data_IF_791500449116
#
_entry.id   IF_791500449116
#
_cell.length_a   1.000
_cell.length_b   1.000
_cell.length_c   1.000
_cell.angle_alpha   90.00
_cell.angle_beta   90.00
_cell.angle_gamma   90.00
#
_symmetry.space_group_name_H-M   'P 1'
#
loop_
_entity.id
_entity.type
_entity.pdbx_description
1 polymer ?
#
# COMPACT_ATOMS: atom_id res chain seq x y z
N UNK A 1 -15.17 15.52 -36.46
CA UNK A 1 -15.79 14.30 -35.81
C UNK A 1 -14.51 13.28 -35.86
N UNK A 2 -13.86 13.10 -36.51
CA UNK A 2 -12.95 12.16 -36.61
C UNK A 2 -11.58 12.80 -35.29
N UNK A 3 -11.52 14.09 -35.03
CA UNK A 3 -10.64 14.34 -33.50
C UNK A 3 -11.13 13.68 -32.03
N UNK A 4 -12.33 14.03 -32.33
CA UNK A 4 -12.84 13.53 -30.71
C UNK A 4 -13.25 12.35 -30.83
N UNK A 5 -13.53 11.25 -31.86
CA UNK A 5 -12.93 10.06 -31.55
C UNK A 5 -11.35 9.48 -31.68
N UNK A 6 -10.76 10.47 -31.83
CA UNK A 6 -9.26 9.63 -31.40
C UNK A 6 -8.67 10.37 -29.99
N UNK A 7 -9.28 11.15 -29.37
CA UNK A 7 -9.44 12.04 -28.04
C UNK A 7 -9.80 10.77 -27.05
N UNK A 8 -11.16 10.86 -27.34
CA UNK A 8 -11.96 9.21 -27.01
C UNK A 8 -10.73 8.27 -27.05
N UNK A 9 -10.35 7.63 -27.91
CA UNK A 9 -9.59 6.37 -27.85
C UNK A 9 -8.74 6.87 -27.65
N UNK A 10 -7.66 8.01 -27.32
CA UNK A 10 -6.41 7.91 -26.75
C UNK A 10 -6.98 8.02 -24.95
N UNK A 11 -8.06 8.57 -24.43
CA UNK A 11 -8.16 8.76 -23.55
C UNK A 11 -8.57 7.48 -22.46
N UNK A 12 -9.35 6.58 -23.62
CA UNK A 12 -9.75 5.02 -22.88
C UNK A 12 -8.26 4.01 -23.17
N UNK A 13 -7.12 4.60 -24.18
CA UNK A 13 -5.84 3.98 -24.55
C UNK A 13 -5.10 4.04 -22.80
N UNK A 14 -5.11 5.38 -22.60
CA UNK A 14 -4.53 5.77 -21.10
C UNK A 14 -4.86 5.18 -19.90
N UNK A 15 -6.24 5.35 -19.83
CA UNK A 15 -7.27 4.69 -19.11
C UNK A 15 -6.92 3.04 -18.80
N UNK A 16 -7.03 2.44 -19.56
CA UNK A 16 -6.44 1.06 -19.28
C UNK A 16 -5.06 0.67 -19.49
N UNK A 17 -4.24 1.42 -19.99
CA UNK A 17 -2.37 1.06 -19.84
C UNK A 17 -2.46 1.48 -17.96
N UNK A 18 -2.98 2.86 -17.62
CA UNK A 18 -2.78 2.94 -16.01
C UNK A 18 -3.13 2.16 -15.38
N UNK A 19 -4.61 1.21 -15.87
CA UNK A 19 -5.29 0.49 -14.70
C UNK A 19 -4.22 -1.23 -14.82
N UNK A 20 -3.54 -1.42 -15.95
CA UNK A 20 -2.65 -2.41 -16.03
C UNK A 20 -1.28 -2.39 -15.56
N UNK A 21 -0.90 -1.00 -15.49
CA UNK A 21 0.16 -1.06 -14.47
C UNK A 21 -0.22 -0.70 -13.55
N UNK A 22 -0.95 -0.48 -12.84
CA UNK A 22 -1.25 -0.20 -11.53
C UNK A 22 -1.89 -1.70 -11.05
N UNK A 23 -2.13 -3.04 -11.81
CA UNK A 23 -2.26 -4.30 -11.21
C UNK A 23 -0.87 -5.07 -11.30
N UNK A 24 -0.49 -4.76 -12.43
CA UNK A 24 0.74 -5.19 -12.36
C UNK A 24 1.97 -4.76 -11.08
N UNK A 25 1.68 -2.91 -10.28
CA UNK A 25 2.69 -3.28 -9.23
C UNK A 25 1.96 -3.05 -8.33
N UNK A 26 0.59 -3.77 -7.92
CA UNK A 26 -0.54 -3.99 -6.68
C UNK A 26 -1.45 -5.19 -6.93
N UNK A 27 -0.95 -6.30 -7.06
CA UNK A 27 -1.93 -7.74 -7.76
C UNK A 27 -3.05 -7.74 -6.75
N UNK A 28 -2.65 -7.25 -5.79
CA UNK A 28 -3.26 -7.52 -4.17
C UNK A 28 -4.17 -6.65 -3.95
N UNK A 29 -4.85 -6.19 -4.85
CA UNK A 29 -5.92 -4.55 -4.81
C UNK A 29 -7.25 -5.30 -3.65
N UNK A 30 -7.18 -6.99 -4.20
CA UNK A 30 -8.41 -7.64 -3.25
C UNK A 30 -7.91 -8.92 -2.78
N UNK A 31 -7.63 -9.17 -1.61
CA UNK A 31 -6.63 -10.02 -1.18
C UNK A 31 -7.39 -11.56 -0.76
N UNK A 32 -6.93 -12.51 -1.23
CA UNK A 32 -7.06 -13.58 -1.04
C UNK A 32 -7.32 -14.47 0.16
N UNK A 33 -8.63 -14.15 0.88
CA UNK A 33 -8.60 -14.76 2.62
C UNK A 33 -8.64 -16.35 2.34
N UNK A 34 -8.08 -17.15 3.56
CA UNK A 34 -8.23 -18.59 3.58
C UNK A 34 -8.15 -18.98 4.85
N UNK A 35 -9.13 -19.72 5.19
CA UNK A 35 -8.67 -20.71 6.41
C UNK A 35 -7.82 -21.21 6.91
N UNK A 36 -6.50 -21.36 7.98
CA UNK A 36 -5.43 -21.74 8.18
C UNK A 36 -5.93 -22.82 9.09
N UNK A 37 -4.81 -24.05 9.02
CA UNK A 37 -5.17 -25.01 10.44
C UNK A 37 -5.98 -23.85 12.12
N UNK A 38 -6.48 -24.65 12.66
CA UNK A 38 -6.70 -24.16 13.93
C UNK A 38 -7.92 -22.82 13.77
N UNK A 39 -8.59 -23.03 12.32
CA UNK A 39 -9.11 -21.76 12.48
C UNK A 39 -8.70 -20.01 12.40
N UNK A 40 -7.39 -20.12 11.78
CA UNK A 40 -6.77 -19.01 11.29
C UNK A 40 -6.65 -18.31 10.67
N UNK A 41 -6.96 -16.97 9.94
CA UNK A 41 -7.16 -15.97 8.89
C UNK A 41 -6.11 -15.84 8.41
N UNK A 42 -5.63 -16.43 6.95
CA UNK A 42 -4.87 -16.40 6.27
C UNK A 42 -5.08 -15.39 5.62
N UNK A 43 -4.12 -14.24 5.17
CA UNK A 43 -4.00 -13.84 3.76
C UNK A 43 -3.17 -13.84 2.69
N UNK A 44 -3.53 -14.34 1.66
CA UNK A 44 -2.54 -14.74 0.19
C UNK A 44 -2.37 -13.84 -0.32
N UNK A 45 -0.98 -13.01 -0.29
CA UNK A 45 -0.57 -12.10 -1.58
C UNK A 45 0.13 -12.38 -2.31
N UNK A 46 0.32 -12.42 -3.76
CA UNK A 46 0.78 -12.54 -5.07
C UNK A 46 1.83 -11.69 -5.10
N UNK A 47 3.05 -12.22 -5.61
CA UNK A 47 4.03 -11.29 -5.93
C UNK A 47 4.13 -10.05 -7.30
N UNK A 48 4.54 -8.95 -7.31
CA UNK A 48 4.69 -8.48 -8.45
C UNK A 48 5.29 -8.61 -9.29
N UNK A 49 5.64 -8.23 -10.56
CA UNK A 49 6.54 -8.47 -11.21
C UNK A 49 7.85 -8.22 -11.25
N UNK A 50 8.49 -6.87 -10.21
CA UNK A 50 9.27 -6.23 -9.38
C UNK A 50 10.10 -7.15 -8.44
N UNK A 51 9.00 -8.51 -7.70
CA UNK A 51 9.94 -9.42 -7.40
C UNK A 51 9.05 -8.77 -5.81
N UNK A 52 8.07 -7.55 -5.02
CA UNK A 52 7.66 -7.40 -4.05
C UNK A 52 6.25 -8.06 -4.02
N UNK A 53 6.15 -7.40 -2.51
CA UNK A 53 4.64 -8.12 -2.15
C UNK A 53 4.07 -6.83 -1.96
N UNK A 54 3.33 -6.45 -2.46
CA UNK A 54 2.28 -5.23 -2.72
C UNK A 54 0.56 -5.58 -2.34
N UNK A 55 0.26 -4.81 -2.00
CA UNK A 55 -1.44 -4.98 -1.13
C UNK A 55 -2.04 -3.64 -0.86
N UNK A 56 -3.17 -3.65 -1.45
CA UNK A 56 -4.07 -2.46 -0.47
C UNK A 56 -4.53 -3.05 1.13
N UNK A 57 -4.57 -2.19 1.69
CA UNK A 57 -4.92 -2.27 3.63
C UNK A 57 -5.22 -0.82 3.95
N UNK A 58 -5.58 -0.74 5.58
CA UNK A 58 -5.87 0.41 5.64
C UNK A 58 -5.15 0.80 7.13
N UNK A 59 -4.80 2.13 6.98
CA UNK A 59 -4.62 2.76 8.15
C UNK A 59 -5.70 3.58 8.76
N UNK A 60 -6.23 3.52 9.76
CA UNK A 60 -7.59 3.76 10.80
C UNK A 60 -8.28 3.96 9.42
N UNK A 61 -8.66 2.67 8.79
CA UNK A 61 -10.03 2.64 8.06
C UNK A 61 -10.08 3.45 6.52
N UNK A 62 -8.76 3.93 6.50
CA UNK A 62 -8.26 4.94 5.12
C UNK A 62 -7.69 3.68 4.10
N UNK A 63 -8.17 3.51 2.79
CA UNK A 63 -7.46 2.91 2.00
C UNK A 63 -5.73 3.09 1.91
N UNK A 64 -4.71 2.24 1.65
CA UNK A 64 -3.51 2.34 1.44
C UNK A 64 -2.88 1.82 1.31
N UNK A 65 -2.00 1.50 0.11
CA UNK A 65 -0.75 0.80 -0.30
C UNK A 65 -0.01 0.42 0.19
N UNK A 66 0.46 -1.09 0.63
CA UNK A 66 1.08 -1.29 1.23
C UNK A 66 2.68 -1.94 0.74
N UNK A 67 3.75 -2.31 0.85
CA UNK A 67 4.87 -2.96 0.77
C UNK A 67 5.25 -3.61 1.94
N UNK A 68 5.55 -5.10 1.86
CA UNK A 68 5.49 -6.28 3.03
C UNK A 68 7.04 -6.47 2.99
N UNK A 69 7.51 -6.02 3.78
CA UNK A 69 9.27 -6.48 3.69
C UNK A 69 9.58 -7.14 4.98
N UNK A 70 9.65 -8.40 4.91
CA UNK A 70 10.11 -9.70 5.94
C UNK A 70 10.85 -8.96 7.05
N UNK A 71 11.93 -8.15 6.80
CA UNK A 71 13.04 -7.25 7.36
C UNK A 71 12.45 -6.43 8.37
N UNK A 72 11.46 -5.77 7.72
CA UNK A 72 10.75 -4.51 8.64
C UNK A 72 10.24 -4.76 10.16
N UNK A 73 10.25 -4.21 11.21
CA UNK A 73 9.93 -4.42 12.41
C UNK A 73 8.85 -3.42 13.05
N UNK A 74 8.38 -3.10 12.42
CA UNK A 74 7.31 -1.90 12.32
C UNK A 74 6.94 -1.14 10.66
N UNK A 75 5.73 -0.53 10.99
CA UNK A 75 4.89 0.72 10.05
C UNK A 75 5.73 1.75 9.62
N UNK A 76 6.43 1.91 8.63
CA UNK A 76 7.27 3.30 7.73
C UNK A 76 6.10 3.68 6.55
N UNK A 77 5.67 5.13 7.11
CA UNK A 77 5.14 5.73 6.02
C UNK A 77 6.03 7.44 5.75
N UNK A 78 5.13 7.59 4.33
CA UNK A 78 5.92 8.64 3.86
C UNK A 78 4.82 10.42 4.67
N UNK A 79 5.97 11.20 4.81
CA UNK A 79 5.09 12.33 5.69
C UNK A 79 4.11 12.87 5.32
N UNK A 80 4.11 13.01 3.47
CA UNK A 80 3.02 13.60 2.88
C UNK A 80 1.58 12.40 3.17
N UNK A 81 2.09 10.86 3.18
CA UNK A 81 0.66 9.75 3.52
C UNK A 81 0.52 10.52 4.84
N UNK A 82 1.09 10.37 6.31
CA UNK A 82 1.09 11.06 7.17
C UNK A 82 -0.07 12.19 7.39
N UNK A 83 0.20 13.29 6.74
CA UNK A 83 -0.71 14.20 6.35
C UNK A 83 -2.21 13.90 6.08
N UNK A 84 -2.14 13.24 4.99
CA UNK A 84 -3.15 12.71 4.29
C UNK A 84 -4.37 12.15 5.02
N UNK A 85 -3.58 11.23 6.56
CA UNK A 85 -3.99 10.33 7.02
C UNK A 85 -4.32 11.38 8.43
N UNK A 86 -3.93 12.36 8.20
CA UNK A 86 -4.52 13.43 9.86
C UNK A 86 -3.21 12.93 11.07
N UNK A 87 -2.31 11.98 10.70
CA UNK A 87 -1.34 11.60 11.96
C UNK A 87 -0.58 12.82 12.32
N UNK A 88 -0.58 12.92 13.89
CA UNK A 88 0.16 13.99 14.53
C UNK A 88 1.97 13.60 14.54
N UNK A 89 2.74 14.04 14.16
CA UNK A 89 4.05 13.94 14.75
C UNK A 89 3.97 13.62 16.07
N UNK A 90 4.95 12.88 16.63
CA UNK A 90 5.39 12.60 17.90
C UNK A 90 7.06 12.73 17.69
N UNK A 91 7.58 11.92 19.18
CA UNK A 91 9.11 11.87 19.04
C UNK A 91 9.49 11.68 18.25
N UNK A 92 10.42 12.64 17.73
CA UNK A 92 11.92 12.46 16.42
C UNK A 92 12.74 11.16 16.68
N UNK A 93 13.02 10.82 16.01
CA UNK A 93 14.34 9.61 16.24
C UNK A 93 15.17 9.49 14.91
N UNK A 94 16.66 9.78 14.79
CA UNK A 94 17.74 8.93 13.87
C UNK A 94 16.66 7.57 13.28
N UNK A 95 16.63 7.81 11.91
CA UNK A 95 16.83 6.85 10.82
C UNK A 95 17.64 6.25 10.18
N UNK A 96 18.30 5.18 9.57
CA UNK A 96 19.13 5.13 9.43
C UNK A 96 18.53 3.98 7.82
N UNK A 97 18.29 4.64 6.72
CA UNK A 97 17.86 4.43 5.63
C UNK A 97 19.32 3.88 4.40
N UNK A 98 18.81 3.09 3.25
CA UNK A 98 19.60 3.19 2.00
C UNK A 98 19.93 4.43 1.11
N UNK A 99 19.38 5.41 1.70
CA UNK A 99 19.74 6.39 1.07
C UNK A 99 20.59 7.56 2.01
N UNK A 100 20.85 7.03 3.43
CA UNK A 100 21.40 7.61 4.47
C UNK A 100 21.17 7.83 5.90
N UNK A 101 21.20 8.74 6.25
CA UNK A 101 20.29 9.37 7.86
C UNK A 101 19.80 10.15 7.70
N UNK A 102 18.17 9.99 8.33
CA UNK A 102 17.27 10.62 8.44
C UNK A 102 16.94 10.73 9.68
N UNK A 103 15.69 11.87 9.37
CA UNK A 103 15.07 12.11 11.04
C UNK A 103 13.58 11.38 10.90
N UNK A 104 13.12 10.56 11.15
CA UNK A 104 11.43 10.18 11.79
C UNK A 104 10.70 10.60 12.95
N UNK A 105 9.65 10.01 12.76
CA UNK A 105 8.62 11.01 13.93
C UNK A 105 7.79 9.49 13.94
N UNK A 106 7.77 8.99 15.10
CA UNK A 106 6.77 8.66 15.88
C UNK A 106 5.82 9.23 15.61
N UNK A 107 4.54 7.72 14.94
CA UNK A 107 3.06 8.29 14.73
C UNK A 107 2.24 7.34 15.74
N UNK A 108 0.92 7.47 16.31
CA UNK A 108 0.49 6.82 16.57
C UNK A 108 -0.87 6.29 15.60
N UNK A 109 -1.17 5.24 15.58
CA UNK A 109 -1.94 4.50 14.61
C UNK A 109 -3.45 3.73 15.46
N UNK A 110 -4.53 4.07 15.16
CA UNK A 110 -5.99 3.07 15.86
C UNK A 110 -5.51 1.63 15.04
N UNK A 111 -5.89 1.96 14.19
CA UNK A 111 -5.85 0.12 13.58
C UNK A 111 -4.70 0.41 12.14
N UNK A 112 -4.14 -1.03 12.08
CA UNK A 112 -3.73 -1.17 10.41
C UNK A 112 -3.85 -2.79 10.35
N UNK A 113 -5.03 -2.92 8.86
CA UNK A 113 -5.59 -3.95 8.20
C UNK A 113 -5.44 -4.22 7.11
N UNK A 114 -4.89 -5.40 6.87
CA UNK A 114 -4.83 -6.10 5.40
C UNK A 114 -5.77 -6.98 5.61
N UNK A 115 -7.14 -7.43 4.48
CA UNK A 115 -7.96 -8.02 4.31
C UNK A 115 -8.87 -8.33 6.16
N UNK A 116 -9.27 -9.55 6.48
CA UNK A 116 -9.65 -9.51 7.43
C UNK A 116 -8.88 -9.63 8.97
N UNK A 117 -7.25 -9.38 8.28
CA UNK A 117 -6.35 -9.24 9.61
C UNK A 117 -6.20 -7.94 9.66
N UNK A 118 -6.41 -7.70 11.23
CA UNK A 118 -6.44 -6.04 11.78
C UNK A 118 -5.51 -6.63 13.20
N UNK A 119 -4.77 -5.21 13.59
CA UNK A 119 -3.88 -4.66 14.42
C UNK A 119 -4.41 -3.63 14.99
N UNK A 120 -4.16 -3.20 16.23
CA UNK A 120 -4.99 -2.01 17.14
C UNK A 120 -3.80 -1.84 17.95
#
# INVERSE_FOLDING_TARGET
MQVLAWIVLLGLGVAYFGKMLDEQYNPNQSVEVRQGEGGAREVVLQRNRLGHYVTTGKINGKAVTFMLDTGATGVAISEALAGRLGLEKGRAFRTQTANGIGTSYAAKLDSVSVGPIRLY
#
